data_IF_467638405766
#
_entry.id   IF_467638405766
#
_cell.length_a   1.000
_cell.length_b   1.000
_cell.length_c   1.000
_cell.angle_alpha   90.00
_cell.angle_beta   90.00
_cell.angle_gamma   90.00
#
_symmetry.space_group_name_H-M   'P 1'
#
loop_
_entity.id
_entity.type
_entity.pdbx_description
1 polymer ?
#
# COMPACT_ATOMS: atom_id res chain seq x y z
N UNK A 1 26.58 -16.40 18.08
CA UNK A 1 26.33 -15.08 18.49
C UNK A 1 25.56 -14.78 18.92
N UNK A 2 25.96 -14.81 20.64
CA UNK A 2 24.45 -14.56 21.87
C UNK A 2 24.15 -12.45 21.31
N UNK A 3 22.75 -12.73 20.74
CA UNK A 3 22.43 -11.11 20.51
C UNK A 3 21.42 -11.23 21.69
N UNK A 4 21.79 -10.33 22.78
CA UNK A 4 20.83 -9.61 23.46
C UNK A 4 19.87 -9.09 22.84
N UNK A 5 18.28 -9.32 22.90
CA UNK A 5 17.65 -9.07 22.39
C UNK A 5 17.06 -7.46 22.93
N UNK A 6 17.89 -6.47 22.84
CA UNK A 6 17.41 -4.99 22.69
C UNK A 6 16.45 -4.93 22.18
N UNK A 7 15.10 -4.76 22.40
CA UNK A 7 14.10 -4.24 21.66
C UNK A 7 14.15 -3.05 21.20
N UNK A 8 14.81 -2.01 21.60
CA UNK A 8 14.95 -0.60 20.82
C UNK A 8 15.80 -0.64 19.89
N UNK A 9 16.95 -1.62 19.92
CA UNK A 9 17.74 -2.24 18.71
C UNK A 9 17.51 -2.54 18.03
N UNK A 10 16.18 -3.70 18.40
CA UNK A 10 16.06 -4.26 16.65
C UNK A 10 14.74 -2.86 16.15
N UNK A 11 13.94 -2.38 16.74
CA UNK A 11 13.49 -1.06 16.30
C UNK A 11 14.13 -0.33 15.52
N UNK A 12 15.49 -0.18 16.18
CA UNK A 12 16.19 0.73 15.38
C UNK A 12 17.03 0.37 14.05
N UNK A 13 17.08 -1.01 14.15
CA UNK A 13 17.66 -1.49 12.62
C UNK A 13 15.95 -1.80 11.88
N UNK A 14 15.18 -1.84 12.03
CA UNK A 14 14.18 -1.72 11.14
C UNK A 14 13.44 -0.96 10.76
N UNK A 15 13.60 0.48 11.35
CA UNK A 15 13.65 1.57 11.03
C UNK A 15 14.62 2.21 9.95
N UNK A 16 16.12 1.90 9.98
CA UNK A 16 17.09 1.94 9.02
C UNK A 16 16.77 1.10 7.99
N UNK A 17 16.35 0.11 7.78
CA UNK A 17 15.84 -0.67 6.68
C UNK A 17 15.14 -0.37 5.90
N UNK A 18 13.76 0.51 6.51
CA UNK A 18 12.57 1.51 5.93
C UNK A 18 13.22 2.38 5.13
N UNK A 19 14.16 3.28 5.81
CA UNK A 19 14.91 4.60 5.23
C UNK A 19 16.16 4.04 4.26
N UNK A 20 16.18 3.05 4.59
CA UNK A 20 17.27 2.74 2.84
C UNK A 20 16.06 2.88 1.86
N UNK A 21 15.22 1.58 2.71
CA UNK A 21 14.39 1.71 1.15
C UNK A 21 13.84 2.89 0.29
N UNK A 22 13.31 3.50 1.19
CA UNK A 22 12.43 4.81 1.10
C UNK A 22 13.63 5.27 -0.01
N UNK A 23 15.00 5.39 0.67
CA UNK A 23 15.87 6.28 -0.47
C UNK A 23 16.31 5.52 -1.53
N UNK A 24 16.67 4.45 -1.75
CA UNK A 24 16.94 3.61 -2.76
C UNK A 24 15.73 3.53 -4.22
N UNK A 25 14.56 3.66 -3.26
CA UNK A 25 13.46 2.91 -4.67
C UNK A 25 12.29 3.59 -4.54
N UNK A 26 12.63 4.56 -6.17
CA UNK A 26 11.63 5.23 -6.74
C UNK A 26 9.87 4.77 -6.53
N UNK A 27 9.85 3.55 -6.73
CA UNK A 27 8.75 3.19 -6.82
C UNK A 27 7.77 3.14 -5.34
N UNK A 28 8.59 2.77 -4.32
CA UNK A 28 8.13 3.25 -2.56
C UNK A 28 8.25 4.74 -2.66
N UNK A 29 8.46 5.86 -3.03
CA UNK A 29 8.58 6.90 -3.02
C UNK A 29 7.04 7.14 -3.67
N UNK A 30 6.85 7.00 -4.98
CA UNK A 30 5.64 7.01 -5.58
C UNK A 30 4.75 6.52 -4.89
N UNK A 31 4.18 5.34 -4.28
CA UNK A 31 3.35 4.54 -3.35
C UNK A 31 3.27 5.59 -2.11
N UNK A 32 4.37 5.60 -1.48
CA UNK A 32 4.12 6.68 -0.64
C UNK A 32 3.34 8.06 -0.66
N UNK A 33 3.79 8.66 -1.54
CA UNK A 33 2.73 10.11 -2.25
C UNK A 33 1.95 9.50 -2.49
N UNK A 34 1.07 8.72 -2.60
CA UNK A 34 -0.19 8.30 -3.07
C UNK A 34 -0.99 8.10 -1.88
N UNK A 35 -0.08 7.21 -1.22
CA UNK A 35 -0.92 6.75 0.28
C UNK A 35 -1.05 7.98 0.82
N UNK A 36 -0.64 8.90 0.93
CA UNK A 36 -0.81 10.17 1.65
C UNK A 36 -1.63 11.33 0.96
N UNK A 37 -1.74 10.86 -0.23
CA UNK A 37 -2.67 11.70 -1.17
C UNK A 37 -4.25 10.62 -1.11
N UNK A 38 -3.92 9.57 -0.69
CA UNK A 38 -5.32 8.94 -0.59
C UNK A 38 -5.81 9.40 0.74
N UNK A 39 -5.21 9.54 1.88
CA UNK A 39 -5.33 9.66 3.14
C UNK A 39 -5.97 11.41 3.67
N UNK A 40 -5.46 12.24 2.23
CA UNK A 40 -5.67 13.89 1.78
C UNK A 40 -7.24 13.67 1.87
N UNK A 41 -7.63 12.62 0.83
CA UNK A 41 -8.84 12.67 -0.09
C UNK A 41 -9.96 11.82 0.88
N UNK A 42 -9.49 10.79 2.03
CA UNK A 42 -10.36 10.07 3.27
C UNK A 42 -10.74 11.45 3.83
N UNK A 43 -10.13 12.12 4.36
CA UNK A 43 -10.12 13.43 4.97
C UNK A 43 -11.20 14.22 4.47
N UNK A 44 -11.39 14.55 3.45
CA UNK A 44 -11.92 15.40 2.75
C UNK A 44 -13.26 14.65 2.23
N UNK A 45 -13.23 13.94 2.07
CA UNK A 45 -14.81 13.08 2.31
C UNK A 45 -15.14 12.16 3.61
N UNK A 46 -14.45 12.62 4.52
CA UNK A 46 -15.12 12.15 6.21
C UNK A 46 -15.44 10.75 6.05
N UNK A 47 -14.73 9.87 5.42
CA UNK A 47 -14.47 8.50 5.96
C UNK A 47 -14.87 8.26 6.79
N UNK A 48 -15.69 7.02 7.14
CA UNK A 48 -15.95 6.40 8.23
C UNK A 48 -15.30 5.68 8.73
N UNK A 49 -14.58 5.22 10.39
CA UNK A 49 -13.71 4.52 10.44
C UNK A 49 -13.15 2.82 10.06
N UNK A 50 -14.40 2.22 9.42
CA UNK A 50 -13.66 0.89 8.67
C UNK A 50 -13.33 1.28 7.24
N UNK A 51 -13.74 2.43 6.70
CA UNK A 51 -12.98 2.78 5.69
C UNK A 51 -11.98 3.10 4.97
N UNK A 52 -11.04 4.04 6.59
CA UNK A 52 -9.93 3.61 7.33
C UNK A 52 -9.09 2.89 7.31
N UNK A 53 -9.49 1.89 7.86
CA UNK A 53 -9.24 0.39 7.99
C UNK A 53 -8.77 -0.28 6.96
N UNK A 54 -9.56 0.27 6.00
CA UNK A 54 -9.70 -0.65 4.45
C UNK A 54 -8.51 0.49 3.81
N UNK A 55 -8.52 1.36 3.75
CA UNK A 55 -7.47 2.34 2.94
C UNK A 55 -5.98 2.37 3.48
N UNK A 56 -6.14 1.73 5.08
CA UNK A 56 -4.57 1.60 5.42
C UNK A 56 -4.40 0.60 5.37
N UNK A 57 -4.76 -0.73 5.63
CA UNK A 57 -4.85 -1.87 5.31
C UNK A 57 -4.58 -2.15 3.69
N UNK A 58 -5.02 -1.90 2.56
CA UNK A 58 -4.83 -2.13 1.16
C UNK A 58 -3.53 -1.04 1.05
N UNK A 59 -3.50 0.07 1.69
CA UNK A 59 -2.17 0.96 1.01
C UNK A 59 -0.87 -0.04 1.77
N UNK A 60 -0.90 -0.64 3.11
CA UNK A 60 0.57 -0.98 3.59
C UNK A 60 0.59 -2.37 2.97
N UNK A 61 -0.40 -3.43 2.68
CA UNK A 61 0.11 -4.47 1.84
C UNK A 61 0.65 -3.95 0.23
N UNK A 62 0.58 -2.51 -0.46
CA UNK A 62 1.17 -2.31 -1.52
C UNK A 62 2.35 -1.47 -1.20
N UNK A 63 2.82 -0.75 0.13
CA UNK A 63 4.29 -0.50 0.27
C UNK A 63 5.41 -1.89 1.19
N UNK A 64 4.32 -3.05 1.73
CA UNK A 64 4.98 -4.42 1.78
C UNK A 64 5.36 -5.10 0.80
N UNK A 65 4.71 -5.07 -0.34
CA UNK A 65 5.03 -5.89 -1.35
C UNK A 65 6.51 -5.37 -2.16
N UNK A 66 6.23 -4.07 -2.26
CA UNK A 66 7.02 -3.60 -2.95
C UNK A 66 8.82 -3.38 -1.66
N UNK A 67 8.89 -3.04 -0.74
CA UNK A 67 9.61 -3.57 0.02
C UNK A 67 10.57 -5.23 -0.41
N UNK A 68 9.39 -5.89 -0.25
CA UNK A 68 9.49 -7.53 -0.14
C UNK A 68 10.47 -7.21 -2.23
N UNK A 69 9.63 -6.91 -2.93
CA UNK A 69 10.01 -7.00 -4.18
C UNK A 69 11.98 -6.38 -4.30
N UNK A 70 12.08 -5.33 -3.23
CA UNK A 70 12.84 -4.75 -3.30
C UNK A 70 14.53 -5.44 -2.70
N UNK A 71 13.87 -6.27 -1.49
CA UNK A 71 14.63 -7.24 -1.05
C UNK A 71 15.07 -8.31 -2.03
N UNK A 72 13.96 -9.19 -2.44
CA UNK A 72 14.55 -10.19 -3.94
C UNK A 72 15.32 -10.19 -4.63
N UNK A 73 15.32 -8.76 -5.14
CA UNK A 73 15.67 -7.81 -6.18
C UNK A 73 17.63 -7.54 -5.62
N UNK A 74 17.77 -7.45 -4.73
CA UNK A 74 18.44 -7.06 -4.32
C UNK A 74 19.45 -8.46 -3.52
N UNK A 75 18.94 -9.52 -2.82
CA UNK A 75 19.34 -10.98 -3.04
C UNK A 75 19.50 -11.54 -4.37
N UNK A 76 18.50 -11.52 -5.20
CA UNK A 76 19.21 -11.97 -6.61
C UNK A 76 20.48 -11.53 -7.69
N UNK A 77 20.65 -9.98 -7.68
CA UNK A 77 21.80 -9.14 -7.66
C UNK A 77 22.66 -9.90 -7.12
N UNK A 78 22.88 -10.25 -5.60
CA UNK A 78 23.81 -10.49 -4.60
C UNK A 78 24.23 -12.05 -5.15
N UNK A 79 23.56 -12.55 -5.17
CA UNK A 79 23.29 -14.55 -5.80
C UNK A 79 24.18 -14.37 -7.09
N UNK A 80 23.91 -13.59 -8.06
CA UNK A 80 23.91 -13.87 -9.29
C UNK A 80 23.84 -11.90 -10.16
N UNK A 81 25.67 -11.43 -10.60
CA UNK A 81 25.37 -10.56 -11.01
C UNK A 81 25.58 -10.77 -12.22
N UNK A 82 25.84 -11.69 -12.94
CA UNK A 82 25.75 -11.45 -14.16
C UNK A 82 24.35 -11.89 -14.59
N UNK A 83 23.59 -11.82 -15.64
CA UNK A 83 22.42 -11.80 -17.28
C UNK A 83 22.14 -13.21 -16.98
N UNK A 84 20.98 -13.87 -15.92
CA UNK A 84 20.58 -14.85 -16.19
C UNK A 84 19.02 -14.90 -16.42
N UNK A 85 18.33 -15.99 -17.59
CA UNK A 85 17.15 -15.49 -17.70
C UNK A 85 16.17 -16.20 -16.45
N UNK A 86 17.03 -17.05 -15.75
CA UNK A 86 16.05 -17.45 -15.05
C UNK A 86 15.96 -16.69 -13.41
N UNK A 87 17.27 -16.11 -13.32
CA UNK A 87 16.86 -14.65 -12.15
C UNK A 87 15.99 -13.46 -12.85
N UNK A 88 15.80 -13.66 -14.53
CA UNK A 88 14.96 -12.02 -14.90
C UNK A 88 13.39 -12.78 -14.14
N UNK A 89 13.10 -14.07 -14.43
CA UNK A 89 12.01 -14.87 -14.18
C UNK A 89 11.54 -14.65 -12.91
N UNK A 90 12.53 -14.71 -11.81
CA UNK A 90 12.48 -14.63 -10.42
C UNK A 90 11.78 -13.14 -9.98
N UNK A 91 12.93 -11.57 -10.86
CA UNK A 91 12.18 -10.53 -10.67
C UNK A 91 11.20 -10.34 -11.33
N UNK A 92 10.81 -10.50 -11.86
CA UNK A 92 9.51 -10.19 -12.91
C UNK A 92 8.23 -10.52 -12.43
N UNK A 93 8.21 -12.17 -11.84
CA UNK A 93 7.39 -12.88 -10.55
C UNK A 93 7.22 -11.31 -9.44
N UNK A 94 8.53 -11.59 -8.85
CA UNK A 94 7.88 -10.50 -7.54
C UNK A 94 7.73 -8.87 -7.96
N UNK A 95 8.04 -8.33 -8.87
CA UNK A 95 7.60 -6.99 -9.51
C UNK A 95 5.64 -7.31 -9.13
N UNK A 96 5.49 -8.93 -9.92
CA UNK A 96 3.91 -9.07 -10.18
C UNK A 96 3.03 -8.80 -8.91
N UNK A 97 3.95 -9.27 -7.81
CA UNK A 97 3.25 -9.40 -6.66
C UNK A 97 2.63 -7.52 -6.22
N UNK A 98 3.64 -6.93 -6.54
CA UNK A 98 3.17 -5.44 -6.28
C UNK A 98 1.99 -4.94 -7.26
N UNK A 99 1.99 -5.35 -8.28
CA UNK A 99 1.73 -4.99 -9.29
C UNK A 99 -0.22 -5.50 -9.06
N UNK A 100 -0.38 -6.60 -8.82
CA UNK A 100 -1.62 -7.31 -7.68
C UNK A 100 -2.12 -6.26 -6.84
N UNK A 101 -1.07 -5.96 -5.86
CA UNK A 101 -1.62 -4.96 -4.51
C UNK A 101 -2.06 -3.85 -4.64
N UNK A 102 -1.24 -2.86 -5.97
CA UNK A 102 -1.70 -1.93 -6.70
C UNK A 102 -3.12 -1.61 -7.07
N UNK A 103 -3.15 -2.82 -8.13
CA UNK A 103 -4.38 -3.07 -8.49
C UNK A 103 -5.54 -2.69 -7.44
N UNK A 104 -5.82 -3.99 -6.52
CA UNK A 104 -6.24 -4.20 -5.22
C UNK A 104 -6.59 -2.93 -4.72
N UNK A 105 -5.82 -2.20 -4.39
CA UNK A 105 -5.85 -0.77 -3.55
C UNK A 105 -6.22 -0.35 -4.49
N UNK A 106 -6.10 0.16 -5.51
CA UNK A 106 -6.85 1.26 -6.88
C UNK A 106 -8.51 0.52 -6.71
N UNK A 107 -8.82 -0.85 -6.91
CA UNK A 107 -10.40 -0.86 -6.87
C UNK A 107 -10.95 -0.88 -5.83
N UNK A 108 -10.10 -0.70 -4.18
CA UNK A 108 -10.91 -0.84 -3.42
C UNK A 108 -11.57 0.60 -3.02
N UNK A 109 -10.45 1.78 -3.60
CA UNK A 109 -10.51 3.03 -3.65
C UNK A 109 -11.65 3.37 -4.52
N UNK A 110 -11.51 3.13 -5.16
CA UNK A 110 -12.75 3.71 -6.51
C UNK A 110 -14.10 2.80 -5.86
N UNK A 111 -14.29 2.03 -5.31
CA UNK A 111 -15.48 1.11 -4.65
C UNK A 111 -15.88 2.47 -3.01
N UNK A 112 -14.86 2.47 -2.57
CA UNK A 112 -15.30 3.37 -1.72
C UNK A 112 -16.04 4.91 -2.03
N UNK A 113 -15.56 5.50 -3.47
CA UNK A 113 -15.49 6.59 -3.69
C UNK A 113 -16.95 6.27 -4.22
N UNK A 114 -17.07 5.27 -5.39
CA UNK A 114 -18.69 4.65 -6.05
C UNK A 114 -19.69 5.13 -4.91
N UNK A 115 -19.45 4.21 -4.03
CA UNK A 115 -20.17 4.57 -2.73
C UNK A 115 -20.96 5.97 -2.01
N UNK A 116 -19.79 6.67 -2.41
CA UNK A 116 -19.90 7.99 -1.72
C UNK A 116 -20.69 8.63 -2.26
N UNK A 117 -20.46 8.65 -3.82
CA UNK A 117 -21.25 9.65 -5.05
C UNK A 117 -22.28 9.12 -5.96
N UNK A 118 -22.65 7.66 -5.35
CA UNK A 118 -23.85 7.04 -5.86
C UNK A 118 -25.36 7.76 -5.37
N UNK A 119 -25.50 8.15 -4.39
CA UNK A 119 -26.77 8.77 -4.15
C UNK A 119 -26.99 9.70 -4.42
N UNK A 120 -25.94 10.95 -5.12
CA UNK A 120 -25.91 12.33 -5.84
C UNK A 120 -26.40 11.46 -7.24
N UNK A 121 -25.72 10.67 -8.10
CA UNK A 121 -25.39 10.06 -9.50
C UNK A 121 -27.45 9.89 -9.79
N UNK A 122 -27.79 9.24 -8.60
CA UNK A 122 -28.91 8.48 -8.70
C UNK A 122 -30.35 9.53 -8.22
N UNK A 123 -29.41 10.68 -7.94
CA UNK A 123 -31.10 11.79 -7.39
C UNK A 123 -31.80 11.31 -6.55
N UNK A 124 -30.97 10.43 -5.30
CA UNK A 124 -32.28 9.90 -4.20
C UNK A 124 -31.84 10.67 -3.25
N UNK A 125 -31.94 12.08 -3.22
CA UNK A 125 -30.88 12.90 -2.09
C UNK A 125 -32.01 13.14 -1.32
N UNK A 126 -34.01 12.82 -1.20
CA UNK A 126 -34.50 13.14 -0.44
C UNK A 126 -35.39 12.08 0.39
N UNK A 127 -34.98 10.69 0.01
CA UNK A 127 -36.67 10.05 0.28
C UNK A 127 -35.73 8.92 1.57
N UNK A 128 -34.71 9.33 2.26
CA UNK A 128 -34.30 8.53 3.53
C UNK A 128 -34.34 9.61 4.94
N UNK A 129 -34.10 10.91 4.49
CA UNK A 129 -33.78 11.32 5.62
C UNK A 129 -35.67 11.39 6.65
N UNK A 130 -36.42 11.77 5.88
CA UNK A 130 -37.56 11.29 6.50
C UNK A 130 -38.08 10.54 7.31
N UNK A 131 -37.82 9.19 6.76
CA UNK A 131 -38.13 7.97 7.68
C UNK A 131 -37.32 7.83 8.63
N UNK A 132 -36.68 8.45 9.07
CA UNK A 132 -35.42 8.40 10.60
C UNK A 132 -36.26 9.42 11.59
N UNK A 133 -36.83 10.24 11.53
CA UNK A 133 -37.93 11.38 11.79
C UNK A 133 -39.50 11.09 12.31
N UNK A 134 -39.46 9.59 12.29
CA UNK A 134 -41.34 9.18 12.81
C UNK A 134 -40.97 8.02 13.29
#
# INVERSE_FOLDING_TARGET
MKRSHNIYKSFYFAIMGLLIAFKEERNLKIQLTMFFLLLAIGLILRFKPIEWIIVLLSSSIVIVSEIINSVVERIMDYINPEFDDRVKIIKDMSASFVLIACLFSVIIFLILIFNRFFPYIFGLNNSFKDIKLT
#
